data_IF_325863093918
#
_entry.id   IF_325863093918
#
_cell.length_a   1.000
_cell.length_b   1.000
_cell.length_c   1.000
_cell.angle_alpha   90.00
_cell.angle_beta   90.00
_cell.angle_gamma   90.00
#
_symmetry.space_group_name_H-M   'P 1'
#
loop_
_entity.id
_entity.type
_entity.pdbx_description
1 polymer ?
#
# COMPACT_ATOMS: atom_id res chain seq x y z
N UNK A 1 10.91 -5.78 2.64
CA UNK A 1 10.21 -6.48 4.18
C UNK A 1 10.40 -8.22 3.79
N UNK A 2 10.39 -8.63 4.66
CA UNK A 2 10.19 -10.18 4.73
C UNK A 2 9.14 -10.60 5.37
N UNK A 3 8.37 -11.23 5.19
CA UNK A 3 6.89 -11.87 6.24
C UNK A 3 7.76 -13.01 7.06
N UNK A 4 6.67 -13.33 8.08
CA UNK A 4 7.07 -14.79 8.82
C UNK A 4 7.14 -16.31 8.19
N UNK A 5 6.41 -15.93 6.69
CA UNK A 5 6.77 -17.40 6.21
C UNK A 5 8.35 -17.34 5.01
N UNK A 6 8.51 -16.39 4.94
CA UNK A 6 9.59 -16.04 4.06
C UNK A 6 9.73 -15.22 2.61
N UNK A 7 8.41 -14.77 2.72
CA UNK A 7 8.34 -14.34 1.16
C UNK A 7 8.89 -12.71 1.17
N UNK A 8 9.54 -12.30 0.20
CA UNK A 8 10.20 -11.18 0.51
C UNK A 8 8.66 -9.90 -0.41
N UNK A 9 8.76 -8.57 0.36
CA UNK A 9 7.41 -7.85 -0.08
C UNK A 9 8.29 -6.60 -0.28
N UNK A 10 7.86 -5.80 -1.32
CA UNK A 10 7.83 -4.29 -1.76
C UNK A 10 7.88 -3.65 -0.38
N UNK A 11 6.74 -3.97 0.29
CA UNK A 11 6.12 -2.38 0.88
C UNK A 11 5.22 -4.02 2.06
N UNK A 12 4.94 -3.48 3.27
CA UNK A 12 4.43 -4.26 4.53
C UNK A 12 3.29 -4.70 4.62
N UNK A 13 2.46 -4.15 2.95
CA UNK A 13 0.98 -4.20 3.02
C UNK A 13 0.89 -4.24 1.91
N UNK A 14 2.22 -4.97 1.05
CA UNK A 14 2.32 -5.64 -0.56
C UNK A 14 1.17 -6.43 -0.66
N UNK A 15 1.10 -7.65 0.43
CA UNK A 15 -0.09 -8.86 -0.02
C UNK A 15 -1.33 -8.49 -0.11
N UNK A 16 -1.62 -7.27 0.46
CA UNK A 16 -3.41 -6.65 -0.05
C UNK A 16 -3.89 -6.62 -1.49
N UNK A 17 -2.84 -6.60 -2.66
CA UNK A 17 -2.54 -6.41 -4.00
C UNK A 17 -2.93 -7.63 -4.72
N UNK A 18 -3.65 -8.05 -4.76
CA UNK A 18 -3.56 -9.76 -5.33
C UNK A 18 -3.10 -9.73 -6.48
N UNK A 19 -2.99 -9.27 -7.67
CA UNK A 19 -1.87 -9.81 -8.87
C UNK A 19 -0.58 -9.60 -8.42
N UNK A 20 0.14 -9.12 -6.98
CA UNK A 20 1.74 -9.27 -6.78
C UNK A 20 1.44 -10.46 -7.05
N UNK A 21 3.00 -11.06 -7.60
CA UNK A 21 3.72 -12.66 -6.85
C UNK A 21 5.19 -12.44 -6.16
N UNK A 22 5.19 -12.74 -4.79
CA UNK A 22 5.78 -13.16 -3.83
C UNK A 22 6.76 -13.79 -4.06
N UNK A 23 8.19 -13.91 -4.18
CA UNK A 23 9.30 -14.59 -4.23
C UNK A 23 9.71 -15.38 -2.89
N UNK A 24 9.84 -16.33 -2.54
CA UNK A 24 10.77 -16.22 -1.66
C UNK A 24 12.26 -16.30 -0.74
N UNK A 25 12.46 -15.71 -0.47
CA UNK A 25 14.04 -15.35 0.42
C UNK A 25 14.50 -17.49 0.53
N UNK A 26 13.66 -18.13 0.88
CA UNK A 26 14.42 -19.65 0.97
C UNK A 26 14.66 -20.14 -0.50
N UNK A 27 14.32 -19.89 -1.61
CA UNK A 27 14.29 -20.00 -2.91
C UNK A 27 15.24 -19.05 -3.55
N UNK A 28 15.39 -17.43 -3.40
CA UNK A 28 16.16 -16.94 -4.31
C UNK A 28 17.03 -16.06 -3.47
N UNK A 29 17.96 -15.63 -4.08
CA UNK A 29 18.56 -14.47 -3.40
C UNK A 29 18.00 -12.99 -3.43
N UNK A 30 17.91 -12.11 -2.54
CA UNK A 30 17.48 -11.21 -2.23
C UNK A 30 18.01 -10.33 -3.10
N UNK A 31 18.96 -10.25 -3.82
CA UNK A 31 19.80 -9.42 -5.16
C UNK A 31 18.64 -9.76 -6.59
N UNK A 32 18.44 -11.64 -6.43
CA UNK A 32 17.84 -11.81 -7.59
C UNK A 32 16.37 -11.10 -7.49
N UNK A 33 15.66 -11.61 -6.14
CA UNK A 33 14.28 -10.82 -6.02
C UNK A 33 14.18 -9.46 -6.78
N UNK A 34 15.39 -8.66 -5.79
CA UNK A 34 15.28 -7.13 -6.10
C UNK A 34 15.53 -6.65 -7.60
N UNK A 35 16.06 -7.62 -8.60
CA UNK A 35 16.30 -7.44 -9.94
C UNK A 35 15.18 -8.03 -11.07
N UNK A 36 14.92 -8.78 -10.67
CA UNK A 36 13.61 -9.77 -11.35
C UNK A 36 12.31 -10.31 -10.92
N UNK A 37 12.35 -10.42 -9.17
CA UNK A 37 10.59 -10.91 -9.04
C UNK A 37 9.94 -9.46 -9.29
N UNK A 38 8.52 -9.93 -9.60
CA UNK A 38 7.40 -9.67 -10.26
C UNK A 38 6.44 -8.27 -9.78
N UNK A 39 6.44 -8.57 -8.12
CA UNK A 39 6.39 -7.54 -7.96
C UNK A 39 7.52 -6.30 -6.65
N UNK A 40 8.46 -7.03 -7.18
CA UNK A 40 9.41 -5.54 -7.17
C UNK A 40 9.37 -4.84 -8.51
N UNK A 41 8.84 -5.43 -9.58
CA UNK A 41 9.01 -4.58 -10.61
C UNK A 41 8.22 -4.51 -11.76
N UNK A 42 7.01 -4.43 -11.14
CA UNK A 42 5.51 -4.37 -11.48
C UNK A 42 5.04 -2.85 -12.03
N UNK A 43 5.52 -2.15 -10.37
CA UNK A 43 5.67 -0.47 -10.04
C UNK A 43 6.50 0.26 -10.36
N UNK A 44 8.18 0.05 -11.16
CA UNK A 44 9.26 0.47 -10.65
C UNK A 44 9.15 1.03 -12.33
N UNK A 45 9.59 2.63 -12.25
CA UNK A 45 10.02 3.62 -13.39
C UNK A 45 8.42 3.68 -13.41
N UNK A 46 8.09 4.57 -14.86
CA UNK A 46 6.97 5.81 -15.09
C UNK A 46 6.12 5.15 -15.81
N UNK A 47 6.91 4.07 -16.53
CA UNK A 47 5.93 3.43 -17.66
C UNK A 47 4.98 2.64 -17.42
N UNK A 48 4.64 2.03 -16.67
CA UNK A 48 3.22 1.60 -15.79
C UNK A 48 2.02 2.55 -15.74
N UNK A 49 2.42 3.97 -15.40
CA UNK A 49 1.36 5.05 -15.05
C UNK A 49 0.26 5.13 -15.74
N UNK A 50 -0.73 5.16 -15.19
CA UNK A 50 -2.08 6.13 -16.00
C UNK A 50 -1.74 7.74 -16.09
N UNK A 51 -2.50 8.16 -16.62
CA UNK A 51 -3.31 9.63 -16.47
C UNK A 51 -3.77 9.71 -14.61
N UNK A 52 -3.55 11.01 -14.38
CA UNK A 52 -2.64 11.79 -14.68
C UNK A 52 -1.04 11.80 -14.17
N UNK A 53 -0.88 10.37 -13.55
CA UNK A 53 0.60 10.42 -13.29
C UNK A 53 1.93 10.69 -14.41
N UNK A 54 1.11 9.96 -15.56
CA UNK A 54 2.50 9.98 -16.71
C UNK A 54 2.39 10.99 -17.19
N UNK A 55 1.57 12.08 -17.23
CA UNK A 55 1.93 13.49 -17.70
C UNK A 55 2.07 14.02 -16.76
N UNK A 56 2.37 14.21 -15.60
CA UNK A 56 2.66 14.68 -14.40
C UNK A 56 4.08 15.25 -14.38
N UNK A 57 5.08 16.24 -14.08
CA UNK A 57 6.13 16.85 -13.63
C UNK A 57 6.84 16.04 -12.72
N UNK A 58 5.94 15.62 -11.66
CA UNK A 58 6.84 15.37 -10.38
C UNK A 58 6.67 13.95 -10.33
N UNK A 59 6.01 12.79 -11.51
CA UNK A 59 6.34 11.61 -11.32
C UNK A 59 7.46 10.60 -10.79
N UNK A 60 8.56 11.55 -11.09
CA UNK A 60 9.69 10.79 -10.55
C UNK A 60 10.42 11.42 -9.27
N UNK A 61 9.31 11.65 -8.46
CA UNK A 61 9.65 12.97 -7.20
C UNK A 61 8.74 11.41 -6.01
N UNK A 62 7.72 11.28 -6.89
CA UNK A 62 6.72 10.63 -5.75
C UNK A 62 6.03 9.04 -6.45
N UNK A 63 7.04 9.19 -7.81
CA UNK A 63 6.50 7.39 -8.05
C UNK A 63 4.92 6.75 -8.45
N UNK A 64 4.08 7.98 -8.14
CA UNK A 64 2.54 7.84 -8.40
C UNK A 64 1.97 7.53 -6.99
N UNK A 65 2.61 7.54 -5.88
CA UNK A 65 2.28 7.27 -4.58
C UNK A 65 2.38 6.07 -4.13
N UNK A 66 1.47 5.77 -3.26
CA UNK A 66 1.11 4.69 -2.54
C UNK A 66 0.47 3.57 -3.01
N UNK A 67 0.63 2.52 -3.59
CA UNK A 67 0.18 1.24 -4.41
C UNK A 67 -0.68 0.78 -3.86
N UNK A 68 -0.55 0.83 -2.71
CA UNK A 68 -1.43 -0.67 -1.31
C UNK A 68 -2.51 0.86 -1.20
N UNK A 69 -2.34 1.87 -0.97
CA UNK A 69 -3.49 2.73 -0.74
C UNK A 69 -4.38 3.19 -1.97
N UNK A 70 -3.84 3.09 -3.06
CA UNK A 70 -4.79 3.11 -4.46
C UNK A 70 -5.25 2.22 -4.36
N UNK A 71 -5.01 0.98 -4.18
CA UNK A 71 -5.73 -0.43 -4.27
C UNK A 71 -6.71 -0.66 -3.49
N UNK A 72 -6.38 0.02 -1.97
CA UNK A 72 -7.63 -0.39 -1.52
C UNK A 72 -8.78 0.96 -1.16
N UNK A 73 -8.50 1.94 -1.67
CA UNK A 73 -9.59 2.81 -1.72
C UNK A 73 -10.30 2.95 -3.46
N UNK A 74 -9.39 2.76 -4.31
CA UNK A 74 -9.68 2.64 -5.41
C UNK A 74 -10.22 1.28 -6.30
N UNK A 75 -9.82 0.07 -5.68
CA UNK A 75 -9.88 -1.22 -6.34
C UNK A 75 -8.74 -1.74 -7.10
N UNK A 76 -7.74 -0.74 -7.52
CA UNK A 76 -7.07 -1.27 -8.99
C UNK A 76 -5.28 -0.12 -8.13
N UNK A 77 -4.46 -0.82 -8.37
CA UNK A 77 -3.02 -0.62 -7.53
C UNK A 77 -2.36 0.61 -8.62
N UNK A 78 -2.83 0.19 -10.20
CA UNK A 78 -2.32 1.58 -10.65
C UNK A 78 -2.77 2.88 -11.30
N UNK A 79 -3.76 2.92 -10.47
CA UNK A 79 -4.48 4.40 -9.99
C UNK A 79 -3.78 5.44 -9.15
N UNK A 80 -3.73 6.57 -9.97
CA UNK A 80 -3.47 7.75 -9.13
C UNK A 80 -4.07 7.54 -7.60
N UNK A 81 -2.62 8.35 -7.16
CA UNK A 81 -3.02 7.79 -5.15
C UNK A 81 -4.31 8.57 -4.99
N UNK A 82 -5.16 8.59 -3.86
CA UNK A 82 -6.03 9.60 -3.70
C UNK A 82 -5.69 10.13 -2.55
N UNK A 83 -4.25 10.09 -2.46
CA UNK A 83 -4.04 11.76 -1.04
C UNK A 83 -3.65 12.57 -2.69
N UNK A 84 -3.00 12.51 -3.41
CA UNK A 84 -2.95 13.24 -4.47
C UNK A 84 -4.04 14.08 -5.11
N UNK A 85 -3.77 15.36 -5.13
CA UNK A 85 -4.72 16.26 -5.48
C UNK A 85 -5.40 16.38 -6.99
N UNK A 86 -4.54 15.80 -7.49
CA UNK A 86 -3.93 15.37 -9.38
C UNK A 86 -5.18 13.92 -9.33
N UNK A 87 -5.98 13.50 -8.53
CA UNK A 87 -5.88 12.18 -8.41
C UNK A 87 -7.64 12.49 -8.98
N UNK A 88 -8.15 11.68 -9.81
CA UNK A 88 -9.88 11.36 -10.06
C UNK A 88 -10.34 11.00 -8.85
N UNK A 89 -9.81 10.55 -7.21
CA UNK A 89 -10.22 9.77 -6.28
C UNK A 89 -9.85 10.52 -5.48
N UNK A 90 -9.49 11.97 -5.49
CA UNK A 90 -9.09 13.06 -4.05
C UNK A 90 -10.24 13.28 -3.19
N UNK A 91 -11.05 13.36 -4.19
CA UNK A 91 -12.69 14.04 -2.97
C UNK A 91 -13.15 12.83 -1.90
N UNK A 92 -13.21 11.76 -2.63
CA UNK A 92 -13.49 10.54 -1.73
C UNK A 92 -12.73 10.32 -0.92
N UNK A 93 -11.39 10.51 -0.59
CA UNK A 93 -10.55 10.61 0.46
C UNK A 93 -10.61 11.76 1.61
N UNK A 94 -10.82 13.20 0.86
CA UNK A 94 -11.22 13.99 1.54
C UNK A 94 -12.68 14.15 2.14
N UNK A 95 -13.66 13.34 1.73
CA UNK A 95 -14.68 13.78 2.40
C UNK A 95 -14.66 12.70 3.85
N UNK A 96 -13.87 11.76 3.30
CA UNK A 96 -13.71 10.29 4.48
C UNK A 96 -13.00 11.19 5.76
N UNK A 97 -11.93 11.73 5.34
CA UNK A 97 -11.54 12.24 6.24
C UNK A 97 -12.14 13.92 7.28
N UNK A 98 -13.18 14.55 6.34
CA UNK A 98 -14.06 15.74 6.81
C UNK A 98 -14.95 14.78 7.50
N UNK A 99 -15.43 13.78 7.47
CA UNK A 99 -16.22 12.81 8.07
C UNK A 99 -15.74 12.43 9.42
N UNK A 100 -14.65 11.65 9.21
CA UNK A 100 -13.92 11.06 10.49
C UNK A 100 -13.98 12.26 11.51
N UNK A 101 -13.07 13.34 11.14
CA UNK A 101 -12.41 14.30 11.67
C UNK A 101 -13.80 15.16 12.71
N UNK A 102 -15.25 15.09 12.11
CA UNK A 102 -16.19 15.18 13.47
C UNK A 102 -16.80 14.52 14.25
N UNK A 103 -16.11 13.18 13.95
CA UNK A 103 -16.18 11.82 14.94
C UNK A 103 -15.84 12.17 16.79
N UNK A 104 -16.00 12.29 17.58
CA UNK A 104 -15.41 12.37 19.00
C UNK A 104 -14.11 11.12 18.84
N UNK A 105 -12.98 11.69 19.47
CA UNK A 105 -11.72 10.62 19.59
C UNK A 105 -12.24 9.70 20.46
N UNK A 106 -11.59 8.34 19.84
CA UNK A 106 -12.41 6.64 20.32
C UNK A 106 -11.60 7.07 21.83
N UNK A 107 -11.85 6.47 22.57
CA UNK A 107 -11.62 6.20 24.01
C UNK A 107 -10.01 5.72 24.24
N UNK A 108 -9.20 6.01 24.74
CA UNK A 108 -7.86 5.39 25.14
C UNK A 108 -8.24 3.62 25.73
N UNK A 109 -8.20 2.98 24.85
CA UNK A 109 -7.73 1.68 25.13
C UNK A 109 -6.02 1.41 25.99
N UNK A 110 -6.01 1.50 27.11
CA UNK A 110 -4.38 0.85 27.08
C UNK A 110 -4.40 -0.95 27.84
N UNK A 111 -3.33 -1.20 26.79
CA UNK A 111 -2.99 -2.29 26.88
C UNK A 111 -2.51 -2.83 28.29
N UNK A 112 -2.63 -3.71 29.16
CA UNK A 112 -2.63 -4.18 30.58
C UNK A 112 -1.66 -5.24 30.31
N UNK A 113 -0.33 -5.24 30.88
CA UNK A 113 0.76 -6.70 30.82
C UNK A 113 -0.04 -7.81 31.25
N UNK A 114 -0.30 -8.66 30.84
CA UNK A 114 -1.14 -9.51 31.81
C UNK A 114 -2.37 -10.19 31.69
N UNK A 115 -3.42 -9.04 31.00
CA UNK A 115 -4.74 -9.09 30.93
C UNK A 115 -4.53 -10.56 30.05
N UNK A 116 -5.11 -11.83 30.11
CA UNK A 116 -5.56 -12.59 29.54
C UNK A 116 -6.69 -12.28 28.66
N UNK A 117 -6.75 -12.43 27.29
CA UNK A 117 -7.70 -12.15 26.17
C UNK A 117 -8.85 -13.54 26.61
N UNK A 118 -9.92 -13.12 27.29
CA UNK A 118 -10.89 -13.83 27.21
C UNK A 118 -11.85 -13.85 25.91
N UNK A 119 -11.36 -15.17 25.10
CA UNK A 119 -12.06 -15.45 23.64
C UNK A 119 -12.96 -16.26 23.98
N UNK A 120 -14.55 -15.37 24.86
CA UNK A 120 -15.89 -15.72 24.54
C UNK A 120 -16.20 -15.54 23.26
N UNK A 121 -16.74 -16.99 22.45
CA UNK A 121 -17.12 -17.19 21.06
C UNK A 121 -18.34 -16.93 21.57
#
# INVERSE_FOLDING_TARGET
>A
NINPVGLALPCHAAEVIPELEFDSVKDRSLVWIWENSQSFNKFRGAAWMPEPCQSCDRKELDWGGCRCQAFALTGEAANADPACDLSPFHEEIFGMAAAEALKPPPEFIYRRMGAKFNTSH
#
